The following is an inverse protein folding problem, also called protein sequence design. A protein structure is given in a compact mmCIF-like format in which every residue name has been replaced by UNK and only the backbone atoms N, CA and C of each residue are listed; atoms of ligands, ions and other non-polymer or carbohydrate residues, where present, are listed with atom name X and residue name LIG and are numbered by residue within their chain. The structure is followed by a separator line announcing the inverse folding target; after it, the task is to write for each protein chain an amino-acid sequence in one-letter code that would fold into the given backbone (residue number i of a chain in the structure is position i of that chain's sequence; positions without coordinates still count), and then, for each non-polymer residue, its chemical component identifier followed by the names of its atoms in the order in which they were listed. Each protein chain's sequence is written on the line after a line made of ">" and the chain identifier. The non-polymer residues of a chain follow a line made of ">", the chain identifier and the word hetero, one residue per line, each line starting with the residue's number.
data_IF_934933666715
#
_entry.id   IF_934933666715
#
_cell.length_a   1.000
_cell.length_b   1.000
_cell.length_c   1.000
_cell.angle_alpha   90.00
_cell.angle_beta   90.00
_cell.angle_gamma   90.00
#
_symmetry.space_group_name_H-M   'P 1'
#
loop_
_entity.id
_entity.type
_entity.pdbx_description
1 polymer ?
#
# COMPACT_ATOMS: atom_id res chain seq x y z
N UNK A 1 -55.11 20.68 22.98
CA UNK A 1 -53.95 19.48 22.93
C UNK A 1 -52.69 19.70 22.89
N UNK A 2 -51.74 18.50 23.72
CA UNK A 2 -52.25 17.58 24.44
C UNK A 2 -50.89 16.89 25.26
N UNK A 3 -50.79 16.71 26.64
CA UNK A 3 -50.16 15.96 27.10
C UNK A 3 -48.27 16.33 27.41
N UNK A 4 -47.59 15.81 27.98
CA UNK A 4 -47.39 15.12 28.83
C UNK A 4 -45.89 15.70 29.45
N UNK A 5 -45.61 16.04 30.93
CA UNK A 5 -45.67 15.10 32.33
C UNK A 5 -44.52 13.80 32.11
N UNK A 6 -43.66 13.93 32.72
CA UNK A 6 -42.49 13.13 33.74
C UNK A 6 -41.27 13.50 33.75
N UNK A 7 -41.12 14.21 35.57
CA UNK A 7 -39.71 13.89 35.52
C UNK A 7 -39.91 13.32 37.13
N UNK A 8 -38.54 12.43 37.28
CA UNK A 8 -37.88 11.79 38.33
C UNK A 8 -36.44 11.75 38.35
N UNK A 9 -36.04 11.84 39.19
CA UNK A 9 -34.27 11.44 39.82
C UNK A 9 -34.25 10.09 40.56
N UNK A 10 -32.65 9.88 40.09
CA UNK A 10 -32.05 8.79 40.61
C UNK A 10 -30.53 8.65 39.77
N UNK A 11 -29.41 8.37 41.16
CA UNK A 11 -28.99 8.17 42.03
C UNK A 11 -27.52 8.28 42.13
N UNK A 12 -27.05 7.96 43.32
CA UNK A 12 -26.06 9.21 43.87
C UNK A 12 -25.04 7.14 44.83
N UNK A 13 -23.95 7.26 43.87
CA UNK A 13 -23.26 6.07 44.10
C UNK A 13 -21.87 7.40 44.91
N UNK A 14 -20.92 6.85 46.01
CA UNK A 14 -21.04 5.94 46.65
C UNK A 14 -19.18 5.43 46.79
N UNK A 15 -18.64 6.26 46.96
CA UNK A 15 -17.52 6.51 47.67
C UNK A 15 -16.71 4.50 47.95
N UNK A 16 -15.47 4.74 47.86
CA UNK A 16 -14.76 3.30 48.30
C UNK A 16 -13.68 4.11 48.56
N UNK A 17 -12.82 3.76 50.03
CA UNK A 17 -11.79 4.51 50.42
C UNK A 17 -10.46 4.30 50.24
N UNK A 18 -9.63 5.32 51.04
CA UNK A 18 -8.15 5.11 50.91
C UNK A 18 -7.68 4.70 51.99
N UNK A 19 -6.71 3.54 52.25
CA UNK A 19 -5.53 2.66 53.57
C UNK A 19 -4.12 2.65 52.86
N UNK A 20 -3.42 2.74 54.38
CA UNK A 20 -2.89 3.76 54.42
C UNK A 20 -1.27 3.57 54.34
N UNK A 21 -0.12 4.31 54.55
CA UNK A 21 1.17 4.28 54.88
C UNK A 21 1.86 3.77 55.95
N UNK A 22 2.80 3.28 56.61
CA UNK A 22 2.81 2.06 58.07
C UNK A 22 3.85 1.58 58.44
N UNK A 23 5.50 1.96 58.09
CA UNK A 23 6.25 1.16 59.22
C UNK A 23 6.66 1.54 60.18
N UNK A 24 7.60 1.39 61.52
CA UNK A 24 8.55 0.74 60.73
C UNK A 24 9.19 -0.30 62.51
N UNK A 25 10.77 -0.27 61.93
CA UNK A 25 11.60 -0.50 63.82
C UNK A 25 12.47 -2.22 63.35
N UNK A 26 13.46 -2.58 63.74
CA UNK A 26 14.43 -2.03 64.95
C UNK A 26 15.30 -2.50 64.76
N UNK A 27 16.91 -2.01 64.67
CA UNK A 27 17.93 -1.13 65.46
C UNK A 27 18.78 -0.87 64.94
N UNK A 28 20.03 0.10 65.00
CA UNK A 28 19.86 1.44 65.61
C UNK A 28 21.45 1.14 66.78
N UNK A 29 21.97 2.62 66.26
CA UNK A 29 23.28 3.03 66.85
C UNK A 29 24.82 2.20 67.13
N UNK A 30 26.04 2.83 67.35
CA UNK A 30 26.82 4.09 68.01
C UNK A 30 27.48 4.05 67.89
N UNK A 31 27.98 6.02 67.22
CA UNK A 31 28.94 6.69 67.32
C UNK A 31 30.27 6.67 66.10
N UNK A 32 31.07 7.73 65.56
CA UNK A 32 31.94 8.06 64.98
C UNK A 32 33.06 8.42 65.96
N UNK A 33 34.37 9.01 65.72
CA UNK A 33 34.34 10.41 65.44
C UNK A 33 35.76 10.31 64.33
N UNK A 34 35.93 12.23 64.00
CA UNK A 34 36.24 12.38 62.90
C UNK A 34 37.65 13.28 62.81
N UNK A 35 38.65 12.93 62.20
CA UNK A 35 39.53 13.98 61.47
C UNK A 35 39.35 13.84 60.09
N UNK A 36 40.08 15.26 59.47
CA UNK A 36 39.67 15.57 58.04
C UNK A 36 41.01 16.16 57.36
N UNK A 37 41.38 15.47 55.90
CA UNK A 37 42.50 16.22 55.12
C UNK A 37 41.72 15.83 54.01
N UNK A 38 41.61 17.03 52.57
CA UNK A 38 41.32 16.82 51.82
C UNK A 38 42.14 16.51 50.32
N UNK A 39 41.73 15.65 49.84
CA UNK A 39 42.65 15.42 48.91
C UNK A 39 41.52 14.90 47.39
N UNK A 40 41.01 15.70 46.30
CA UNK A 40 39.86 15.13 46.08
C UNK A 40 39.93 13.82 45.10
N UNK A 41 39.56 12.77 44.52
CA UNK A 41 39.14 11.51 44.22
C UNK A 41 38.11 11.90 42.68
N UNK A 42 38.32 11.56 41.84
CA UNK A 42 37.64 11.17 40.42
C UNK A 42 35.95 11.30 40.73
N UNK A 43 35.35 11.67 39.38
CA UNK A 43 33.83 11.51 39.25
C UNK A 43 33.23 10.46 39.54
N UNK A 44 31.83 10.31 40.37
CA UNK A 44 31.10 8.85 40.61
C UNK A 44 30.34 8.94 39.05
N UNK A 45 30.26 7.84 38.96
CA UNK A 45 28.70 7.04 39.46
C UNK A 45 28.90 5.73 40.15
N UNK A 46 28.07 4.67 40.68
CA UNK A 46 26.55 5.18 40.83
C UNK A 46 25.81 4.51 41.57
N UNK A 47 24.96 4.53 42.02
CA UNK A 47 23.74 3.25 42.85
C UNK A 47 23.62 2.02 41.86
N UNK A 48 23.76 0.42 42.59
CA UNK A 48 22.82 -0.29 42.18
C UNK A 48 21.37 0.05 41.42
N UNK A 49 21.17 0.47 40.34
CA UNK A 49 19.96 0.64 39.88
C UNK A 49 19.41 -0.64 39.69
N UNK A 50 17.82 -0.55 39.88
CA UNK A 50 17.38 -1.27 39.75
C UNK A 50 16.76 -2.14 38.03
N UNK A 51 17.28 -3.25 37.57
CA UNK A 51 17.37 -4.17 36.83
C UNK A 51 16.06 -4.14 36.28
N UNK A 52 14.90 -3.19 36.33
CA UNK A 52 13.87 -3.23 35.57
C UNK A 52 13.65 -2.56 34.21
N UNK A 53 13.03 -3.98 33.25
CA UNK A 53 12.59 -3.65 31.78
C UNK A 53 12.95 -2.13 31.30
N UNK A 54 13.75 -2.49 30.48
CA UNK A 54 14.81 -1.63 29.64
C UNK A 54 13.85 -2.07 28.58
N UNK A 55 12.30 -1.53 28.06
CA UNK A 55 11.67 -1.76 27.18
C UNK A 55 12.26 -1.86 25.84
N UNK A 56 12.07 -3.11 24.99
CA UNK A 56 12.71 -3.89 23.65
C UNK A 56 12.30 -2.43 22.38
N UNK A 57 13.16 -1.85 22.20
CA UNK A 57 13.24 -1.07 21.16
C UNK A 57 13.04 -1.59 19.94
N UNK A 58 12.64 -2.64 19.60
CA UNK A 58 12.06 -2.92 18.61
C UNK A 58 10.74 -3.37 18.02
N UNK A 59 10.28 -3.75 17.06
CA UNK A 59 8.81 -4.10 16.60
C UNK A 59 8.59 -5.18 17.72
N UNK A 60 7.37 -5.52 18.18
CA UNK A 60 6.35 -7.41 18.27
C UNK A 60 6.64 -7.89 17.45
N UNK A 61 6.53 -9.33 17.58
CA UNK A 61 6.64 -10.55 16.42
C UNK A 61 5.54 -10.22 15.50
N UNK A 62 4.26 -9.52 15.94
CA UNK A 62 3.32 -9.32 15.56
C UNK A 62 3.25 -8.45 14.33
N UNK A 63 3.59 -7.64 14.68
CA UNK A 63 4.13 -6.45 13.86
C UNK A 63 4.97 -6.68 13.02
N UNK A 64 5.98 -7.62 13.41
CA UNK A 64 7.07 -7.75 12.30
C UNK A 64 6.08 -8.92 11.45
N UNK A 65 5.65 -9.66 12.09
CA UNK A 65 4.93 -10.89 10.49
C UNK A 65 3.81 -9.73 9.99
N UNK A 66 2.92 -9.13 10.68
CA UNK A 66 2.03 -8.03 10.21
C UNK A 66 2.38 -7.38 8.66
N UNK A 67 3.86 -6.91 9.01
CA UNK A 67 4.36 -5.83 8.20
C UNK A 67 5.08 -6.79 6.64
N UNK A 68 5.81 -7.45 6.83
CA UNK A 68 5.88 -8.81 6.06
C UNK A 68 4.62 -9.13 5.15
N UNK A 69 3.97 -9.98 5.84
CA UNK A 69 2.18 -10.26 5.49
C UNK A 69 1.73 -9.61 4.01
N UNK A 70 1.51 -8.37 5.07
CA UNK A 70 1.20 -7.06 3.74
C UNK A 70 1.96 -6.67 2.48
N UNK A 71 3.22 -7.33 2.45
CA UNK A 71 4.03 -6.45 0.81
C UNK A 71 3.64 -7.92 0.25
N UNK A 72 3.48 -8.86 0.71
CA UNK A 72 3.93 -10.23 -0.41
C UNK A 72 3.21 -10.53 -1.23
N UNK A 73 3.01 -10.74 -2.38
CA UNK A 73 2.34 -11.49 -3.46
C UNK A 73 1.88 -12.70 -3.84
N UNK A 74 2.76 -14.03 -3.28
CA UNK A 74 2.65 -14.89 -3.03
C UNK A 74 2.29 -15.49 -1.59
N UNK A 75 1.57 -16.75 -0.81
CA UNK A 75 1.54 -17.31 0.16
C UNK A 75 3.30 -17.46 0.81
N UNK A 76 3.90 -17.30 1.68
CA UNK A 76 4.89 -17.34 2.51
C UNK A 76 4.91 -18.56 3.66
N UNK A 77 5.73 -19.80 3.41
CA UNK A 77 6.00 -20.48 4.44
C UNK A 77 6.48 -19.93 5.85
N UNK A 78 5.72 -20.72 6.98
CA UNK A 78 6.18 -20.57 8.55
C UNK A 78 8.34 -20.55 8.36
N UNK A 79 8.62 -21.76 7.63
CA UNK A 79 9.63 -21.11 7.81
C UNK A 79 11.03 -21.36 7.17
N UNK A 80 10.24 -19.73 6.67
CA UNK A 80 10.49 -18.91 5.45
C UNK A 80 10.64 -17.26 6.78
N UNK A 81 9.73 -17.61 7.36
CA UNK A 81 8.98 -16.32 8.15
C UNK A 81 10.51 -16.30 9.63
N UNK A 82 10.09 -17.54 9.62
CA UNK A 82 11.51 -18.19 10.84
C UNK A 82 12.64 -18.21 10.34
N UNK A 83 13.02 -17.70 9.72
CA UNK A 83 14.43 -17.55 9.03
C UNK A 83 14.51 -16.26 8.99
N UNK A 84 13.71 -15.25 8.32
CA UNK A 84 13.89 -13.54 7.86
C UNK A 84 13.43 -13.34 9.35
N UNK A 85 13.39 -13.64 10.55
CA UNK A 85 12.76 -13.31 11.87
C UNK A 85 14.03 -13.46 13.05
N UNK A 86 14.90 -14.61 12.31
CA UNK A 86 15.46 -15.61 13.27
C UNK A 86 14.79 -15.99 14.67
N UNK A 87 14.29 -16.16 14.44
CA UNK A 87 13.55 -17.02 15.37
C UNK A 87 12.74 -18.83 15.31
N UNK A 88 12.59 -19.42 16.39
CA UNK A 88 11.66 -20.76 16.34
C UNK A 88 10.88 -21.02 15.48
N UNK A 89 10.75 -21.61 14.37
CA UNK A 89 9.20 -21.87 14.22
C UNK A 89 8.36 -22.31 14.14
N UNK A 90 8.39 -23.50 15.13
CA UNK A 90 6.80 -23.07 16.16
C UNK A 90 6.32 -21.78 17.09
N UNK A 91 6.95 -20.79 17.03
CA UNK A 91 6.69 -19.68 17.68
C UNK A 91 6.38 -19.16 16.85
N UNK A 92 6.91 -18.59 15.05
CA UNK A 92 6.02 -18.32 14.24
C UNK A 92 5.20 -18.80 13.58
N UNK A 93 4.44 -20.36 13.86
CA UNK A 93 3.47 -21.27 13.30
C UNK A 93 1.98 -20.44 14.83
N UNK A 94 2.67 -20.35 16.14
CA UNK A 94 1.99 -20.25 16.76
C UNK A 94 1.63 -18.70 17.06
N UNK A 95 1.79 -17.65 16.50
CA UNK A 95 2.01 -16.48 16.60
C UNK A 95 0.87 -15.92 15.48
N UNK A 96 1.24 -16.96 14.01
CA UNK A 96 0.23 -16.38 12.60
C UNK A 96 -1.02 -17.13 12.98
N UNK A 97 -1.48 -18.10 14.06
CA UNK A 97 -2.52 -18.81 14.10
C UNK A 97 -3.31 -17.83 15.27
N UNK A 98 -2.91 -17.46 16.42
CA UNK A 98 -3.54 -15.95 17.46
C UNK A 98 -3.82 -14.75 16.27
N UNK A 99 -2.82 -14.50 15.86
CA UNK A 99 -2.99 -13.35 14.74
C UNK A 99 -4.02 -13.34 14.12
N UNK A 100 -4.59 -15.06 13.51
CA UNK A 100 -5.56 -15.27 12.11
C UNK A 100 -6.78 -15.49 13.44
N UNK A 101 -6.18 -15.84 14.82
CA UNK A 101 -7.63 -16.46 15.54
C UNK A 101 -8.17 -14.56 15.97
N UNK A 102 -7.62 -13.51 16.47
CA UNK A 102 -8.11 -12.18 16.58
C UNK A 102 -8.07 -11.50 15.43
N UNK A 103 -7.83 -11.47 14.23
CA UNK A 103 -8.64 -10.84 12.75
C UNK A 103 -9.38 -11.35 13.08
N UNK A 104 -10.24 -12.61 13.17
CA UNK A 104 -11.36 -13.90 12.83
C UNK A 104 -12.33 -12.94 13.81
N UNK A 105 -12.13 -12.63 14.71
CA UNK A 105 -12.72 -12.61 16.42
C UNK A 105 -12.97 -10.84 16.10
N UNK A 106 -12.04 -10.19 15.79
CA UNK A 106 -12.33 -8.66 15.52
C UNK A 106 -12.89 -8.33 13.84
N UNK A 107 -13.16 -9.39 13.38
CA UNK A 107 -14.63 -9.19 12.26
C UNK A 107 -13.58 -7.78 11.02
N UNK A 108 -12.46 -8.38 10.72
CA UNK A 108 -11.86 -7.31 9.83
C UNK A 108 -12.21 -7.90 8.88
N UNK A 109 -12.20 -6.82 7.65
CA UNK A 109 -12.29 -6.96 6.41
C UNK A 109 -11.69 -7.65 5.36
N UNK A 110 -10.74 -8.42 5.96
CA UNK A 110 -9.69 -9.47 5.97
C UNK A 110 -9.48 -10.73 6.47
N UNK A 111 -8.89 -11.57 6.14
CA UNK A 111 -8.61 -12.93 7.20
C UNK A 111 -7.23 -12.97 6.32
N UNK A 112 -6.04 -13.29 8.03
CA UNK A 112 -4.95 -14.27 8.02
C UNK A 112 -5.21 -15.70 7.53
N UNK A 113 -4.75 -16.18 6.42
CA UNK A 113 -4.93 -17.76 5.74
C UNK A 113 -3.99 -18.61 6.08
N UNK A 114 -3.82 -19.70 6.17
CA UNK A 114 -2.98 -20.97 5.95
C UNK A 114 -3.54 -21.30 4.88
N UNK A 115 -2.43 -21.17 3.43
CA UNK A 115 -3.14 -21.83 2.29
C UNK A 115 -1.54 -22.71 1.40
N UNK A 116 -1.70 -23.50 0.79
CA UNK A 116 -0.63 -24.59 0.49
C UNK A 116 0.72 -24.58 1.13
N UNK A 117 0.33 -24.83 2.40
CA UNK A 117 1.61 -24.57 3.60
C UNK A 117 2.16 -23.28 3.42
N UNK A 118 2.00 -22.23 3.22
CA UNK A 118 2.31 -20.70 3.29
C UNK A 118 1.00 -19.86 3.98
N UNK A 119 1.18 -18.75 4.54
CA UNK A 119 0.66 -17.48 4.63
C UNK A 119 0.20 -16.65 4.35
N UNK A 120 -1.13 -15.91 3.86
CA UNK A 120 -1.50 -14.84 3.31
C UNK A 120 -2.15 -14.29 3.77
N UNK A 121 -2.59 -12.58 3.60
CA UNK A 121 -3.99 -12.33 3.78
C UNK A 121 -4.86 -12.15 2.78
N UNK A 122 -6.18 -12.44 2.93
CA UNK A 122 -7.12 -12.44 1.93
C UNK A 122 -8.36 -11.43 2.30
N UNK A 123 -9.03 -10.93 1.54
CA UNK A 123 -10.32 -10.52 1.67
C UNK A 123 -11.09 -11.83 2.50
N UNK A 124 -12.67 -11.29 3.38
CA UNK A 124 -13.14 -11.62 3.70
C UNK A 124 -14.56 -11.75 2.79
N UNK A 125 -15.20 -13.23 2.65
CA UNK A 125 -16.37 -13.64 1.82
C UNK A 125 -17.53 -12.64 1.48
N UNK A 126 -17.72 -11.95 2.77
CA UNK A 126 -18.54 -10.83 2.87
C UNK A 126 -18.59 -9.75 2.27
N UNK A 127 -17.28 -9.25 2.21
CA UNK A 127 -16.56 -8.22 1.35
C UNK A 127 -16.37 -8.37 0.04
N UNK A 128 -17.37 -9.82 -0.45
CA UNK A 128 -16.61 -10.11 -2.25
C UNK A 128 -16.76 -9.58 -3.33
N UNK A 129 -18.75 -9.34 -2.67
CA UNK A 129 -19.63 -8.12 -3.89
C UNK A 129 -18.53 -6.40 -3.62
N UNK A 130 -18.11 -6.36 -2.71
CA UNK A 130 -17.74 -4.97 -2.49
C UNK A 130 -16.52 -4.68 -3.40
N UNK A 131 -15.39 -5.62 -3.10
CA UNK A 131 -14.38 -5.67 -3.74
C UNK A 131 -14.05 -6.16 -5.51
N UNK A 132 -15.30 -6.97 -5.80
CA UNK A 132 -15.50 -6.90 -7.30
C UNK A 132 -15.98 -5.76 -7.94
N UNK A 133 -16.74 -4.91 -7.00
CA UNK A 133 -17.12 -3.49 -7.26
C UNK A 133 -15.96 -2.83 -7.74
N UNK A 134 -15.54 -2.72 -6.72
CA UNK A 134 -14.23 -1.73 -6.41
C UNK A 134 -12.92 -1.92 -8.12
N UNK A 135 -13.09 -3.59 -8.06
CA UNK A 135 -11.82 -3.58 -8.83
C UNK A 135 -12.61 -3.93 -10.35
N UNK A 136 -13.89 -4.25 -10.63
CA UNK A 136 -14.86 -3.37 -12.14
C UNK A 136 -14.51 -1.96 -11.96
N UNK A 137 -14.77 -1.15 -11.14
CA UNK A 137 -15.00 0.01 -11.05
C UNK A 137 -13.35 0.87 -11.26
N UNK A 138 -11.92 -0.01 -10.24
CA UNK A 138 -10.92 -0.03 -10.81
C UNK A 138 -10.10 -0.13 -12.38
N UNK A 139 -11.09 -1.02 -12.89
CA UNK A 139 -10.95 -1.45 -14.19
C UNK A 139 -11.45 -0.56 -15.22
N UNK A 140 -12.48 0.15 -14.81
CA UNK A 140 -12.85 1.38 -15.64
C UNK A 140 -12.02 2.78 -15.49
N UNK A 141 -12.05 3.61 -17.15
CA UNK A 141 -12.60 3.51 -18.29
C UNK A 141 -12.04 2.22 -19.15
N UNK A 142 -12.49 1.13 -19.55
CA UNK A 142 -11.38 1.15 -21.34
C UNK A 142 -11.59 1.69 -21.68
N UNK A 143 -10.33 2.21 -22.60
CA UNK A 143 -10.46 3.01 -23.50
C UNK A 143 -11.63 3.21 -24.27
N UNK A 144 -11.78 4.29 -24.53
CA UNK A 144 -12.87 4.61 -25.04
C UNK A 144 -12.80 4.39 -26.61
N UNK A 145 -13.77 4.53 -27.51
CA UNK A 145 -13.26 3.90 -29.00
C UNK A 145 -12.32 5.19 -29.67
N UNK A 146 -12.57 6.66 -29.16
CA UNK A 146 -12.32 7.47 -29.60
C UNK A 146 -10.25 7.38 -29.08
N UNK A 147 -10.30 7.10 -27.91
CA UNK A 147 -8.89 7.10 -27.58
C UNK A 147 -8.11 5.24 -27.75
N UNK A 148 -8.98 4.17 -28.33
CA UNK A 148 -8.43 3.29 -29.14
C UNK A 148 -7.59 3.63 -30.21
N UNK A 149 -8.89 4.57 -31.11
CA UNK A 149 -8.31 5.09 -32.44
C UNK A 149 -7.23 6.49 -32.49
N UNK A 150 -6.83 6.93 -31.01
CA UNK A 150 -5.88 8.09 -31.22
C UNK A 150 -4.22 6.74 -30.73
N UNK A 151 -4.65 6.01 -30.13
CA UNK A 151 -3.74 5.14 -29.73
C UNK A 151 -3.14 4.00 -31.12
N UNK A 152 -4.00 4.02 -31.78
CA UNK A 152 -3.65 3.34 -33.29
C UNK A 152 -2.99 4.20 -33.68
N UNK A 153 -3.10 5.55 -34.21
CA UNK A 153 -2.65 6.51 -34.59
C UNK A 153 -1.12 6.89 -34.37
N UNK A 154 -0.85 6.77 -32.93
CA UNK A 154 0.29 6.83 -32.14
C UNK A 154 1.27 5.24 -32.94
N UNK A 155 0.22 4.36 -32.94
CA UNK A 155 1.00 3.01 -32.57
C UNK A 155 1.98 2.69 -34.49
N UNK A 156 0.68 3.31 -35.58
CA UNK A 156 1.10 3.03 -36.60
C UNK A 156 2.00 4.26 -37.49
N UNK A 157 2.35 5.85 -36.84
CA UNK A 157 2.83 6.88 -37.50
C UNK A 157 3.66 6.99 -36.39
N UNK A 158 4.11 6.92 -35.51
CA UNK A 158 4.87 6.97 -34.36
C UNK A 158 6.57 7.17 -35.29
N UNK A 159 7.95 8.13 -35.18
CA UNK A 159 7.05 8.97 -33.70
C UNK A 159 6.58 10.56 -34.34
N UNK A 160 5.34 10.53 -33.53
CA UNK A 160 3.98 11.49 -34.23
C UNK A 160 3.99 12.60 -33.31
N UNK A 161 3.72 14.04 -33.36
CA UNK A 161 3.51 15.38 -32.78
C UNK A 161 1.59 15.05 -32.78
N UNK A 162 1.43 16.10 -31.34
CA UNK A 162 -0.29 16.30 -30.73
C UNK A 162 -1.12 17.05 -32.47
N UNK A 163 -0.24 17.66 -33.05
CA UNK A 163 -0.98 18.29 -34.23
C UNK A 163 -1.14 17.35 -35.39
N UNK A 164 -0.32 16.46 -35.69
CA UNK A 164 -0.28 15.13 -36.65
C UNK A 164 -1.40 14.30 -36.24
N UNK A 165 -1.56 14.21 -35.12
CA UNK A 165 -2.45 13.03 -34.43
C UNK A 165 -4.07 13.93 -34.87
N UNK A 166 -3.96 14.93 -34.13
CA UNK A 166 -4.96 15.41 -34.25
C UNK A 166 -5.69 15.31 -35.84
N UNK A 167 -4.99 16.00 -36.67
CA UNK A 167 -5.24 16.08 -38.47
C UNK A 167 -5.95 14.56 -38.44
N UNK A 168 -4.77 14.06 -38.51
CA UNK A 168 -5.12 12.68 -39.26
C UNK A 168 -6.84 11.99 -38.14
N UNK A 169 -7.28 12.51 -36.95
CA UNK A 169 -8.51 12.14 -36.22
C UNK A 169 -9.36 13.17 -36.89
N UNK A 170 -9.33 14.39 -37.57
CA UNK A 170 -9.87 15.32 -37.75
C UNK A 170 -10.59 16.03 -36.64
N UNK A 171 -10.09 15.67 -35.22
CA UNK A 171 -10.69 16.25 -34.24
C UNK A 171 -9.37 15.99 -33.30
N UNK A 172 -9.71 16.93 -32.15
CA UNK A 172 -8.64 17.72 -30.97
C UNK A 172 -8.66 16.26 -30.15
N UNK A 173 -7.45 15.59 -30.02
CA UNK A 173 -7.10 14.30 -29.80
C UNK A 173 -6.06 14.74 -27.71
N UNK A 174 -6.66 15.86 -27.68
CA UNK A 174 -5.81 16.23 -26.63
C UNK A 174 -5.91 16.25 -25.05
N UNK A 175 -7.43 15.63 -24.71
CA UNK A 175 -7.97 15.41 -23.61
C UNK A 175 -7.44 13.48 -23.54
N UNK A 176 -7.42 12.73 -24.76
CA UNK A 176 -7.47 11.62 -25.03
C UNK A 176 -5.63 11.03 -24.82
N UNK A 177 -5.20 12.41 -25.52
CA UNK A 177 -3.87 12.22 -25.37
C UNK A 177 -3.00 11.98 -24.22
N UNK A 178 -3.47 13.54 -23.35
CA UNK A 178 -3.25 13.15 -21.57
C UNK A 178 -3.86 12.12 -21.12
N UNK A 179 -4.64 10.97 -21.47
CA UNK A 179 -5.45 9.91 -20.71
C UNK A 179 -4.00 8.58 -20.91
N UNK A 180 -3.76 8.76 -22.41
CA UNK A 180 -2.88 7.80 -23.25
C UNK A 180 -1.52 7.74 -22.28
N UNK A 181 -1.04 8.98 -22.03
CA UNK A 181 0.24 9.61 -21.20
C UNK A 181 0.14 8.99 -19.33
N UNK A 182 -0.90 9.93 -19.26
CA UNK A 182 -0.91 9.15 -17.61
C UNK A 182 -1.85 7.71 -17.41
N UNK A 183 -1.87 7.05 -18.27
CA UNK A 183 -1.44 6.03 -18.70
C UNK A 183 -0.45 4.57 -18.90
N UNK A 184 0.17 5.37 -19.08
CA UNK A 184 1.95 4.86 -19.94
C UNK A 184 1.61 4.12 -20.60
N UNK A 185 0.53 4.28 -21.63
CA UNK A 185 0.80 3.32 -23.02
C UNK A 185 1.43 4.32 -24.14
N UNK A 186 1.92 5.51 -23.70
CA UNK A 186 2.16 6.82 -24.41
C UNK A 186 3.21 7.24 -24.28
N UNK A 187 4.49 7.64 -24.66
CA UNK A 187 5.50 8.44 -23.57
C UNK A 187 6.08 9.11 -25.05
N UNK A 188 6.46 10.22 -24.80
CA UNK A 188 7.44 11.08 -25.34
C UNK A 188 8.89 11.28 -26.26
N UNK A 189 8.97 11.51 -27.06
CA UNK A 189 9.80 10.83 -28.16
C UNK A 189 10.96 11.64 -28.20
N UNK A 190 11.10 12.84 -27.71
CA UNK A 190 11.95 13.96 -28.27
C UNK A 190 11.01 14.54 -28.89
N UNK A 191 11.88 15.76 -29.63
CA UNK A 191 11.67 17.28 -30.40
C UNK A 191 11.38 17.02 -31.78
N UNK A 192 10.41 17.48 -32.23
CA UNK A 192 10.95 17.46 -33.73
C UNK A 192 11.60 18.85 -34.09
N UNK A 193 12.67 18.69 -34.59
CA UNK A 193 13.87 19.19 -35.27
C UNK A 193 13.22 20.54 -35.89
N UNK A 194 12.19 20.90 -37.15
CA UNK A 194 11.92 21.66 -38.05
C UNK A 194 10.93 22.42 -37.10
N UNK A 195 9.95 21.55 -36.57
CA UNK A 195 8.86 22.07 -35.99
C UNK A 195 8.82 22.52 -34.30
N UNK A 196 9.95 22.19 -33.64
CA UNK A 196 9.76 21.98 -32.25
C UNK A 196 8.80 21.79 -31.70
N UNK A 197 8.44 21.13 -32.65
CA UNK A 197 6.97 19.73 -31.50
C UNK A 197 7.15 18.52 -30.65
N UNK A 198 6.84 18.51 -29.59
CA UNK A 198 7.12 17.38 -28.78
C UNK A 198 6.72 16.26 -29.86
N UNK A 199 7.09 15.21 -29.82
CA UNK A 199 6.63 13.57 -30.54
C UNK A 199 6.12 12.69 -29.66
N UNK A 200 5.65 11.52 -29.76
CA UNK A 200 5.12 11.01 -29.38
C UNK A 200 4.99 9.33 -29.84
N UNK A 201 5.23 8.10 -28.87
CA UNK A 201 5.12 6.70 -29.14
C UNK A 201 4.81 6.11 -28.16
N UNK A 202 4.35 4.73 -28.63
CA UNK A 202 4.18 3.38 -27.41
C UNK A 202 5.13 3.37 -26.56
N UNK A 203 4.69 2.51 -25.60
CA UNK A 203 5.88 2.42 -24.41
C UNK A 203 5.69 0.53 -24.72
N UNK A 204 6.49 0.42 -24.02
CA UNK A 204 6.81 -1.73 -24.16
C UNK A 204 5.69 -2.00 -23.03
N UNK A 205 5.00 -1.37 -22.21
CA UNK A 205 3.44 -1.69 -21.86
C UNK A 205 2.53 -1.83 -22.75
N UNK A 206 2.56 -0.59 -23.67
CA UNK A 206 1.57 -1.11 -25.23
C UNK A 206 1.77 -2.25 -25.19
N UNK A 207 2.90 -3.23 -25.82
CA UNK A 207 3.02 -4.10 -26.10
C UNK A 207 2.64 -5.16 -25.67
N UNK A 208 3.20 -5.23 -24.16
CA UNK A 208 2.88 -6.17 -23.33
C UNK A 208 0.96 -6.29 -22.96
N UNK A 209 0.37 -5.29 -23.00
CA UNK A 209 -1.07 -5.32 -23.24
C UNK A 209 -1.53 -5.61 -24.38
N UNK A 210 -1.13 -5.49 -25.45
CA UNK A 210 -1.17 -6.36 -27.20
C UNK A 210 -0.78 -7.59 -27.27
N UNK A 211 0.03 -8.24 -26.07
CA UNK A 211 0.57 -9.42 -26.24
C UNK A 211 1.94 -9.48 -27.77
N UNK A 212 2.33 -8.52 -28.09
CA UNK A 212 3.47 -8.20 -28.94
C UNK A 212 4.65 -8.52 -27.92
N UNK A 213 5.98 -8.62 -28.99
CA UNK A 213 6.95 -8.41 -29.22
C UNK A 213 7.84 -7.09 -29.45
N UNK A 214 7.30 -6.92 -30.52
CA UNK A 214 7.54 -5.51 -31.35
C UNK A 214 6.60 -5.30 -32.09
N UNK A 215 6.47 -3.60 -32.07
CA UNK A 215 5.73 -2.82 -32.98
C UNK A 215 5.67 -3.66 -34.36
N UNK A 216 6.63 -4.65 -35.52
CA UNK A 216 6.66 -5.28 -36.66
C UNK A 216 5.59 -6.03 -36.59
N UNK A 217 4.72 -6.88 -35.31
CA UNK A 217 3.67 -7.90 -34.77
C UNK A 217 2.72 -6.77 -35.23
N UNK A 218 2.24 -5.77 -35.27
CA UNK A 218 1.33 -4.66 -35.32
C UNK A 218 0.78 -5.40 -37.11
N UNK A 219 -0.61 -5.38 -37.35
CA UNK A 219 -1.17 -6.10 -38.49
C UNK A 219 -1.28 -4.66 -39.29
N UNK A 220 -0.68 -4.89 -40.52
CA UNK A 220 -0.66 -3.61 -41.89
C UNK A 220 -2.13 -3.42 -41.75
N UNK A 221 -2.70 -2.12 -41.99
CA UNK A 221 -3.75 -1.20 -42.12
C UNK A 221 -4.79 -1.99 -43.35
N UNK A 222 -3.75 -2.57 -44.26
CA UNK A 222 -4.94 -2.55 -46.00
C UNK A 222 -5.67 -3.41 -45.78
N UNK A 223 -5.90 -4.51 -44.91
CA UNK A 223 -7.07 -5.69 -44.80
C UNK A 223 -8.10 -4.99 -43.58
N UNK A 224 -7.75 -3.75 -43.33
CA UNK A 224 -8.70 -3.26 -42.22
C UNK A 224 -9.35 -2.03 -42.76
N UNK A 225 -8.85 -1.46 -43.73
CA UNK A 225 -9.80 -0.20 -44.65
C UNK A 225 -10.84 -0.54 -45.19
N UNK A 226 -11.73 -0.09 -45.03
CA UNK A 226 -13.52 -0.28 -46.04
C UNK A 226 -12.43 0.22 -47.11
N UNK A 227 -13.53 -0.20 -48.19
CA UNK A 227 -13.26 -0.60 -49.81
C UNK A 227 -13.19 1.31 -50.10
N UNK A 228 -14.16 1.96 -49.55
CA UNK A 228 -13.90 3.28 -49.63
C UNK A 228 -12.94 4.54 -49.78
N UNK A 229 -11.59 4.26 -49.41
CA UNK A 229 -10.73 5.16 -48.93
C UNK A 229 -9.62 5.16 -50.13
N UNK A 230 -9.62 4.93 -51.22
CA UNK A 230 -8.53 4.38 -52.29
C UNK A 230 -9.60 6.05 -52.98
N UNK A 231 -9.90 6.65 -52.86
CA UNK A 231 -10.48 8.21 -53.76
C UNK A 231 -9.98 9.51 -53.55
N UNK A 232 -8.83 9.21 -52.74
CA UNK A 232 -8.20 10.80 -52.54
C UNK A 232 -6.99 11.26 -52.72
N UNK A 233 -5.82 9.93 -53.82
CA UNK A 233 -4.73 10.75 -54.01
C UNK A 233 -5.16 11.38 -55.88
N UNK A 234 -5.81 11.36 -56.29
CA UNK A 234 -6.30 12.05 -57.81
C UNK A 234 -7.16 13.20 -57.38
N UNK A 235 -7.01 14.19 -57.14
CA UNK A 235 -7.08 15.65 -57.73
C UNK A 235 -5.63 16.28 -57.65
N UNK A 236 -5.24 17.21 -58.55
CA UNK A 236 -3.79 17.97 -59.00
C UNK A 236 -4.61 19.36 -59.41
#
# INVERSE_FOLDING_TARGET
>A
MERSDAPDPVGREANVPDEPDGAPGVVGDVQSPVENVLEEPDEAPGAPGDDQDSAGTGPSLSMALESILMVVDEPVADVTLAQVLERPTNEITTALRELSAEYTAAGRGFDLREVAGGWRFYTRAECAALVERFVRDGQQARLTQAALETLAVVAYRQPVSRARVAAVRGVSSDGVMRTLLARGLVEEAGVDPESQAVLYRTTSYFLERLGLKELGELPELAPFLPDNVETLEEQK
#
